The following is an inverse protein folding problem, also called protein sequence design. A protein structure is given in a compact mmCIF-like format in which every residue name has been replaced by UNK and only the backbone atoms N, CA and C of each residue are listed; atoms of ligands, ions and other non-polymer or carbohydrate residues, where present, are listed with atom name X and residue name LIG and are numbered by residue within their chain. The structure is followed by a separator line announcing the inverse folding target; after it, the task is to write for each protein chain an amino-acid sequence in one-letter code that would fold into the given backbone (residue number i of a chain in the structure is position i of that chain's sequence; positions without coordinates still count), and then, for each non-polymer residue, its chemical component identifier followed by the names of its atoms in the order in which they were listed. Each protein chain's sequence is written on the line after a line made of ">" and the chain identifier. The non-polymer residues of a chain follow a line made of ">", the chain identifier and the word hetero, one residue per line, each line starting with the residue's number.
data_IF_825034352931
#
_entry.id   IF_825034352931
#
_cell.length_a   1.000
_cell.length_b   1.000
_cell.length_c   1.000
_cell.angle_alpha   90.00
_cell.angle_beta   90.00
_cell.angle_gamma   90.00
#
_symmetry.space_group_name_H-M   'P 1'
#
loop_
_entity.id
_entity.type
_entity.pdbx_description
1 polymer ?
#
# COMPACT_ATOMS: atom_id res chain seq x y z
N UNK A 1 -30.91 -17.21 -22.94
CA UNK A 1 -29.82 -17.80 -21.89
C UNK A 1 -28.73 -17.39 -22.48
N UNK A 2 -28.53 -17.05 -23.85
CA UNK A 2 -26.62 -16.42 -24.22
C UNK A 2 -26.42 -15.26 -23.69
N UNK A 3 -26.91 -14.48 -23.58
CA UNK A 3 -26.94 -13.02 -23.26
C UNK A 3 -26.53 -12.49 -21.46
N UNK A 4 -27.21 -13.43 -21.01
CA UNK A 4 -26.69 -13.25 -19.30
C UNK A 4 -25.59 -14.26 -19.26
N UNK A 5 -24.54 -14.92 -19.78
CA UNK A 5 -23.32 -15.49 -19.52
C UNK A 5 -22.53 -14.55 -20.33
N UNK A 6 -22.70 -13.42 -20.97
CA UNK A 6 -21.82 -12.57 -21.85
C UNK A 6 -22.10 -11.25 -20.78
N UNK A 7 -23.01 -10.70 -19.86
CA UNK A 7 -23.19 -9.91 -18.99
C UNK A 7 -21.96 -10.38 -17.97
N UNK A 8 -22.29 -11.71 -17.46
CA UNK A 8 -20.79 -12.17 -15.94
C UNK A 8 -19.49 -12.21 -16.88
N UNK A 9 -19.35 -12.10 -17.88
CA UNK A 9 -17.84 -11.98 -18.51
C UNK A 9 -17.06 -10.13 -18.49
N UNK A 10 -17.99 -9.75 -18.05
CA UNK A 10 -17.66 -7.96 -18.11
C UNK A 10 -17.36 -7.81 -16.67
N UNK A 11 -17.32 -8.45 -15.45
CA UNK A 11 -16.46 -8.54 -14.38
C UNK A 11 -14.77 -8.51 -14.74
N UNK A 12 -14.78 -7.34 -15.37
CA UNK A 12 -13.36 -7.43 -15.09
C UNK A 12 -12.34 -8.51 -14.61
N UNK A 13 -11.83 -9.47 -15.00
CA UNK A 13 -11.05 -10.43 -14.42
C UNK A 13 -10.11 -9.93 -13.64
N UNK A 14 -10.22 -9.43 -12.80
CA UNK A 14 -8.79 -8.97 -11.57
C UNK A 14 -7.63 -9.99 -12.23
N UNK A 15 -6.53 -8.64 -12.26
CA UNK A 15 -4.81 -9.25 -12.54
C UNK A 15 -4.47 -9.91 -10.68
N UNK A 16 -4.14 -10.97 -10.60
CA UNK A 16 -3.70 -11.82 -9.37
C UNK A 16 -2.04 -12.19 -10.11
N UNK A 17 -1.38 -12.14 -8.64
CA UNK A 17 0.22 -12.35 -8.32
C UNK A 17 0.06 -13.94 -9.15
N UNK A 18 1.30 -13.97 -9.90
CA UNK A 18 1.40 -15.79 -10.13
C UNK A 18 2.19 -16.33 -9.25
N UNK A 19 2.70 -15.73 -7.92
CA UNK A 19 4.01 -16.44 -7.29
C UNK A 19 3.99 -15.73 -6.17
N UNK A 20 3.92 -16.44 -4.89
CA UNK A 20 4.11 -15.71 -3.52
C UNK A 20 5.66 -15.23 -3.54
N UNK A 21 6.90 -15.38 -4.18
CA UNK A 21 7.99 -15.15 -4.11
C UNK A 21 7.94 -13.70 -4.98
N UNK A 22 7.18 -13.52 -6.08
CA UNK A 22 6.91 -12.39 -6.89
C UNK A 22 6.40 -11.51 -6.51
N UNK A 23 5.22 -11.52 -5.81
CA UNK A 23 4.84 -10.61 -4.76
C UNK A 23 5.99 -9.70 -3.99
N UNK A 24 6.29 -10.89 -3.14
CA UNK A 24 7.72 -10.60 -2.03
C UNK A 24 9.05 -9.44 -2.91
N UNK A 25 9.13 -10.32 -3.89
CA UNK A 25 10.22 -9.49 -4.91
C UNK A 25 9.45 -7.61 -5.47
N UNK A 26 8.24 -7.89 -6.04
CA UNK A 26 7.74 -6.75 -6.47
C UNK A 26 8.17 -5.64 -5.59
N UNK A 27 7.10 -6.08 -3.98
CA UNK A 27 6.61 -5.51 -2.80
C UNK A 27 8.46 -4.85 -2.20
N UNK A 28 9.61 -5.85 -2.15
CA UNK A 28 10.56 -5.27 -1.87
C UNK A 28 11.06 -4.21 -2.64
N UNK A 29 11.34 -4.74 -3.77
CA UNK A 29 11.80 -3.83 -5.03
C UNK A 29 10.45 -2.29 -4.60
N UNK A 30 9.62 -2.40 -4.45
CA UNK A 30 8.72 -1.13 -4.35
C UNK A 30 9.23 -0.53 -2.95
N UNK A 31 9.78 -1.00 -1.77
CA UNK A 31 9.79 0.01 -0.91
C UNK A 31 11.82 0.22 -0.50
N UNK A 32 12.61 -0.66 -1.47
CA UNK A 32 13.64 -0.47 -1.57
C UNK A 32 14.30 0.25 -2.57
N UNK A 33 14.95 1.78 -3.09
CA UNK A 33 15.20 2.61 -3.26
C UNK A 33 15.87 3.49 -3.05
N UNK A 34 15.75 4.86 -3.83
CA UNK A 34 17.07 5.96 -3.21
C UNK A 34 17.06 6.17 -1.79
N UNK A 35 15.81 5.99 -1.31
CA UNK A 35 15.84 6.17 -0.03
C UNK A 35 16.80 5.47 0.99
N UNK A 36 16.89 4.29 0.86
CA UNK A 36 17.46 3.18 1.50
C UNK A 36 19.19 3.83 1.32
N UNK A 37 19.99 4.32 -0.10
CA UNK A 37 20.91 4.15 -0.14
C UNK A 37 21.22 6.18 0.05
N UNK A 38 20.74 7.02 -0.45
CA UNK A 38 20.67 8.03 -0.39
C UNK A 38 20.73 8.81 1.37
N UNK A 39 19.54 8.78 1.41
CA UNK A 39 18.61 9.55 2.30
C UNK A 39 18.95 8.80 3.70
N UNK A 40 19.14 7.60 3.96
CA UNK A 40 19.29 7.12 5.32
C UNK A 40 20.54 7.40 5.71
N UNK A 41 21.50 7.31 5.18
CA UNK A 41 23.26 8.04 5.37
C UNK A 41 23.23 8.85 5.60
N UNK A 42 22.64 9.86 5.08
CA UNK A 42 22.74 11.18 5.01
C UNK A 42 22.05 11.30 6.45
N UNK A 43 20.81 10.58 6.82
CA UNK A 43 20.03 11.37 8.13
C UNK A 43 20.66 10.98 9.04
N UNK A 44 21.36 9.61 9.22
CA UNK A 44 21.75 8.65 9.91
C UNK A 44 23.06 9.60 10.53
N UNK A 45 23.97 9.65 9.73
CA UNK A 45 25.63 10.39 9.65
C UNK A 45 25.35 11.70 10.21
N UNK A 46 23.85 12.86 10.08
CA UNK A 46 23.34 13.90 10.72
C UNK A 46 23.14 13.86 11.84
N UNK A 47 22.10 13.04 12.49
CA UNK A 47 21.72 12.78 13.70
C UNK A 47 22.27 12.19 14.69
N UNK A 48 23.78 12.04 14.52
CA UNK A 48 24.93 11.09 15.70
C UNK A 48 25.04 10.04 15.43
N UNK A 49 24.36 9.38 14.34
CA UNK A 49 25.09 8.06 13.44
C UNK A 49 24.62 7.25 14.40
N UNK A 50 25.12 6.47 15.37
CA UNK A 50 24.61 5.24 15.64
C UNK A 50 23.27 5.60 16.68
N UNK A 51 23.32 6.74 17.61
CA UNK A 51 22.32 7.11 18.28
C UNK A 51 21.02 7.23 17.59
N UNK A 52 21.08 7.82 16.15
CA UNK A 52 19.93 7.79 15.09
C UNK A 52 19.02 6.60 15.47
N UNK A 53 19.87 5.54 15.00
CA UNK A 53 19.39 4.07 15.05
C UNK A 53 18.70 3.99 16.55
N UNK A 54 18.59 4.24 17.51
CA UNK A 54 17.50 4.20 19.00
C UNK A 54 16.44 4.66 18.19
N UNK A 55 15.64 5.73 17.86
CA UNK A 55 14.20 5.94 17.65
C UNK A 55 14.41 5.45 16.59
N UNK A 56 15.04 5.11 15.34
CA UNK A 56 15.09 4.18 14.04
C UNK A 56 13.93 2.74 14.25
N UNK A 57 14.77 2.23 15.30
CA UNK A 57 14.08 0.98 15.46
C UNK A 57 12.96 0.86 16.10
N UNK A 58 12.39 1.88 17.14
CA UNK A 58 11.80 2.69 17.42
C UNK A 58 10.32 2.71 16.48
N UNK A 59 10.77 3.19 15.76
CA UNK A 59 9.84 3.72 14.66
C UNK A 59 9.70 2.97 14.02
N UNK A 60 10.41 2.01 13.79
CA UNK A 60 10.21 1.56 13.03
C UNK A 60 9.26 -0.11 13.69
N UNK A 61 9.69 -0.62 14.73
CA UNK A 61 8.60 -1.37 15.50
C UNK A 61 6.90 -1.21 15.41
N UNK A 62 7.22 0.52 16.33
CA UNK A 62 5.76 0.81 16.90
C UNK A 62 5.19 1.37 15.55
N UNK A 63 5.62 2.20 14.02
CA UNK A 63 5.13 2.48 13.38
C UNK A 63 5.18 1.88 11.98
N UNK A 64 6.46 1.53 11.69
CA UNK A 64 6.66 0.81 10.19
C UNK A 64 5.59 -0.28 10.25
N UNK A 65 5.94 -1.38 11.17
CA UNK A 65 5.15 -2.68 11.30
C UNK A 65 4.13 -2.57 11.45
N UNK A 66 3.14 -2.02 11.98
CA UNK A 66 2.00 -1.60 12.16
C UNK A 66 1.16 -0.91 10.99
N UNK A 67 1.79 0.08 10.24
CA UNK A 67 0.99 0.86 8.96
C UNK A 67 1.15 -0.13 8.24
N UNK A 68 2.58 -0.84 8.00
CA UNK A 68 2.58 -1.88 6.98
C UNK A 68 1.37 -3.08 6.69
N UNK A 69 1.15 -3.57 8.27
CA UNK A 69 -0.06 -4.49 8.03
C UNK A 69 -1.19 -3.91 8.05
N UNK A 70 -1.53 -2.65 8.21
CA UNK A 70 -3.22 -2.19 8.15
C UNK A 70 -3.19 -1.66 6.64
N UNK A 71 -2.09 -1.49 5.80
CA UNK A 71 -2.16 -1.07 4.22
C UNK A 71 -2.26 -2.03 3.86
N UNK A 72 -1.37 -3.32 4.07
CA UNK A 72 -1.55 -4.95 3.15
C UNK A 72 -2.85 -5.29 3.15
N UNK A 73 -3.66 -4.82 4.72
CA UNK A 73 -5.10 -5.68 4.84
C UNK A 73 -5.89 -5.07 4.30
N UNK A 74 -5.90 -3.69 4.49
CA UNK A 74 -6.76 -2.65 3.57
C UNK A 74 -6.99 -2.86 2.08
N UNK A 75 -5.83 -3.22 1.63
CA UNK A 75 -5.33 -3.38 -0.02
C UNK A 75 -5.96 -4.25 -0.35
N UNK A 76 -5.64 -5.38 0.38
CA UNK A 76 -6.24 -7.10 0.22
C UNK A 76 -7.71 -7.29 0.50
N UNK A 77 -8.31 -6.54 1.56
CA UNK A 77 -9.97 -6.45 1.34
C UNK A 77 -10.75 -5.39 0.51
N UNK A 78 -10.08 -4.38 0.09
CA UNK A 78 -10.53 -3.56 -1.30
C UNK A 78 -10.32 -4.31 -2.76
N UNK A 79 -9.64 -5.19 -2.38
CA UNK A 79 -9.16 -6.59 -3.31
C UNK A 79 -10.39 -7.50 -3.69
N UNK A 80 -11.16 -7.67 -2.67
CA UNK A 80 -11.93 -8.80 -2.69
C UNK A 80 -13.52 -7.96 -3.45
N UNK A 81 -13.64 -6.30 -3.13
CA UNK A 81 -14.23 -6.10 -3.87
C UNK A 81 -14.29 -5.32 -5.20
N UNK A 82 -13.20 -5.57 -5.89
CA UNK A 82 -12.37 -5.09 -7.02
C UNK A 82 -12.27 -3.28 -6.88
N UNK A 83 -11.73 -3.18 -5.72
CA UNK A 83 -10.99 -1.80 -5.75
C UNK A 83 -9.54 -1.84 -5.68
N UNK A 84 -8.62 -1.01 -5.94
CA UNK A 84 -7.06 -1.20 -5.61
C UNK A 84 -6.64 0.64 -5.50
N UNK A 85 -7.44 1.18 -5.08
CA UNK A 85 -7.18 2.52 -5.12
C UNK A 85 -7.61 2.81 -3.67
N UNK A 86 -7.15 3.93 -2.60
CA UNK A 86 -7.22 4.39 -1.91
C UNK A 86 -8.99 4.73 -1.31
N UNK A 87 -9.40 5.62 -2.27
CA UNK A 87 -11.05 5.84 -2.71
C UNK A 87 -11.70 4.40 -2.77
N UNK A 88 -11.89 3.85 -3.06
CA UNK A 88 -12.51 2.74 -3.19
C UNK A 88 -12.19 2.05 -2.61
N UNK A 89 -11.19 1.59 -1.60
CA UNK A 89 -10.67 0.52 -0.08
C UNK A 89 -11.51 1.01 0.69
N UNK A 90 -11.19 2.89 1.16
CA UNK A 90 -11.96 3.34 2.39
C UNK A 90 -13.86 3.25 1.99
N UNK A 91 -14.29 3.38 1.03
CA UNK A 91 -15.50 3.41 0.89
C UNK A 91 -16.14 1.87 1.06
N UNK A 92 -15.24 0.66 0.76
CA UNK A 92 -15.92 -0.33 0.96
C UNK A 92 -15.55 -0.49 2.70
N UNK A 93 -14.60 -0.31 3.37
CA UNK A 93 -14.53 -0.13 4.80
C UNK A 93 -15.36 0.43 5.78
N UNK A 94 -15.96 1.77 5.17
CA UNK A 94 -16.99 2.86 5.84
C UNK A 94 -17.51 3.32 5.07
N UNK A 95 -19.04 2.98 4.89
CA UNK A 95 -20.38 3.77 4.12
C UNK A 95 -20.75 5.29 4.58
N UNK A 96 -19.46 5.55 4.32
CA UNK A 96 -19.72 7.74 4.14
C UNK A 96 -19.75 7.89 2.90
N UNK A 97 -20.28 9.20 2.39
CA UNK A 97 -19.57 9.57 1.31
C UNK A 97 -18.06 10.43 1.50
N UNK A 98 -18.14 10.72 2.94
CA UNK A 98 -17.30 11.99 3.11
C UNK A 98 -15.75 11.05 2.95
N UNK A 99 -15.89 9.82 3.40
CA UNK A 99 -14.42 9.21 3.27
C UNK A 99 -13.86 8.69 2.41
N UNK A 100 -14.49 9.24 0.71
CA UNK A 100 -13.81 9.22 -0.30
C UNK A 100 -12.98 10.27 -0.90
N UNK A 101 -13.35 11.25 -0.33
CA UNK A 101 -12.25 12.54 -0.10
C UNK A 101 -10.94 12.50 0.73
N UNK A 102 -11.23 11.60 1.93
CA UNK A 102 -10.37 11.24 2.84
C UNK A 102 -8.96 10.22 2.05
N UNK A 103 -9.73 9.51 0.97
CA UNK A 103 -8.92 8.45 0.11
C UNK A 103 -8.40 9.10 -1.49
N UNK A 104 -8.86 10.32 -1.83
CA UNK A 104 -8.17 11.41 -2.43
C UNK A 104 -7.01 11.64 -2.42
N UNK A 105 -6.15 11.67 -0.87
CA UNK A 105 -4.77 11.99 -0.56
C UNK A 105 -3.97 11.12 -0.80
N UNK A 106 -4.58 9.68 -0.50
CA UNK A 106 -4.09 8.29 -1.11
C UNK A 106 -3.52 8.55 -2.61
N UNK A 107 -4.44 9.08 -3.07
CA UNK A 107 -3.68 9.17 -4.84
C UNK A 107 -2.77 10.34 -5.11
N UNK A 108 -3.07 11.76 -4.58
CA UNK A 108 -2.07 12.61 -4.87
C UNK A 108 -0.88 12.19 -4.05
N UNK A 109 -0.61 11.64 -3.01
CA UNK A 109 0.74 10.85 -2.42
C UNK A 109 1.93 10.29 -2.91
N UNK A 110 1.85 9.53 -4.02
CA UNK A 110 2.42 9.42 -4.77
C UNK A 110 2.56 10.20 -6.08
N UNK A 111 1.96 11.24 -6.35
CA UNK A 111 2.30 12.17 -7.13
C UNK A 111 3.03 13.82 -7.08
N UNK A 112 3.46 13.77 -5.79
CA UNK A 112 4.25 15.03 -4.94
C UNK A 112 5.41 14.00 -4.34
#
# INVERSE_FOLDING_TARGET
>A
MKKEKTIKKAKAQRERWSSKLGIILAVAGSAVGLGNFLRFPVQAAQNGGGAFMIPYFISLLLLGIPLMWIEWTAGRYGGLFGHGTAPGIFHTMWRNRIIKYFGIIGIFGPLV
#
